data_IF_082009709105
#
_entry.id   IF_082009709105
#
_cell.length_a   1.000
_cell.length_b   1.000
_cell.length_c   1.000
_cell.angle_alpha   90.00
_cell.angle_beta   90.00
_cell.angle_gamma   90.00
#
_symmetry.space_group_name_H-M   'P 1'
#
loop_
_entity.id
_entity.type
_entity.pdbx_description
1 polymer ?
#
# COMPACT_ATOMS: atom_id res chain seq x y z
N UNK A 1 -16.17 2.80 3.91
CA UNK A 1 -14.96 2.31 3.10
C UNK A 1 -14.24 4.09 2.28
N UNK A 2 -15.42 4.51 1.75
CA UNK A 2 -14.98 5.74 1.38
C UNK A 2 -14.52 7.05 2.68
N UNK A 3 -14.98 6.72 3.99
CA UNK A 3 -14.48 7.28 5.02
C UNK A 3 -13.36 6.75 5.70
N UNK A 4 -13.00 6.02 5.17
CA UNK A 4 -11.65 5.25 5.83
C UNK A 4 -10.14 5.71 4.83
N UNK A 5 -10.94 5.71 3.53
CA UNK A 5 -9.78 6.63 1.84
C UNK A 5 -9.48 8.05 2.38
N UNK A 6 -10.78 8.66 2.77
CA UNK A 6 -10.65 9.53 2.95
C UNK A 6 -9.82 10.50 4.21
N UNK A 7 -9.65 9.32 5.28
CA UNK A 7 -9.02 9.46 6.45
C UNK A 7 -7.14 9.50 6.10
N UNK A 8 -6.76 8.12 5.31
CA UNK A 8 -5.86 7.81 4.59
C UNK A 8 -5.70 8.89 4.00
N UNK A 9 -6.21 9.59 2.90
CA UNK A 9 -6.02 10.17 2.20
C UNK A 9 -5.44 12.06 2.59
N UNK A 10 -6.09 12.20 3.74
CA UNK A 10 -5.79 13.49 4.40
C UNK A 10 -4.49 13.44 5.40
N UNK A 11 -3.82 12.09 5.73
CA UNK A 11 -2.88 11.79 6.56
C UNK A 11 -1.24 12.02 5.26
N UNK A 12 -1.58 11.58 3.90
CA UNK A 12 -0.59 11.76 3.04
C UNK A 12 -0.50 12.93 2.12
N UNK A 13 1.11 13.51 2.50
CA UNK A 13 1.21 14.90 1.93
C UNK A 13 1.27 14.72 0.33
N UNK A 14 0.84 15.83 -0.26
CA UNK A 14 1.59 15.98 -1.73
C UNK A 14 2.93 15.67 -2.05
N UNK A 15 3.25 15.42 -3.35
CA UNK A 15 4.44 15.08 -3.82
C UNK A 15 4.93 14.26 -3.09
N UNK A 16 4.64 13.16 -2.80
CA UNK A 16 5.11 11.86 -1.88
C UNK A 16 5.16 10.94 -3.00
N UNK A 17 6.10 10.05 -2.76
CA UNK A 17 6.09 9.09 -2.85
C UNK A 17 5.32 7.80 -2.04
N UNK A 18 4.23 6.75 -2.53
CA UNK A 18 3.57 5.97 -1.51
C UNK A 18 3.21 4.47 -1.71
N UNK A 19 3.88 3.55 -1.11
CA UNK A 19 3.74 2.58 -1.95
C UNK A 19 2.23 1.78 -0.96
N UNK A 20 1.67 1.16 -1.35
CA UNK A 20 0.27 0.53 -0.89
C UNK A 20 0.38 -1.11 -0.91
N UNK A 21 0.90 -1.63 0.19
CA UNK A 21 1.45 -3.19 0.31
C UNK A 21 -0.18 -3.81 0.21
N UNK A 22 -0.17 -5.14 -0.84
CA UNK A 22 -1.67 -5.74 -0.35
C UNK A 22 -2.78 -5.14 -1.12
N UNK A 23 -2.35 -4.45 -2.48
CA UNK A 23 -3.57 -3.21 -3.08
C UNK A 23 -4.29 -3.61 -3.51
N UNK A 24 -4.97 -5.25 -3.56
CA UNK A 24 -6.52 -5.66 -3.73
C UNK A 24 -5.98 -5.15 -5.58
N UNK A 25 -7.33 -4.84 -5.47
CA UNK A 25 -7.65 -4.88 -7.31
C UNK A 25 -7.38 -2.68 -7.37
N UNK A 26 -6.80 -2.05 -6.52
CA UNK A 26 -6.86 -1.09 -6.53
C UNK A 26 -7.51 0.03 -6.31
N UNK A 27 -8.25 -0.13 -5.34
CA UNK A 27 -9.65 0.78 -5.71
C UNK A 27 -8.92 2.29 -4.27
N UNK A 28 -7.80 1.85 -3.61
CA UNK A 28 -7.67 2.48 -2.73
C UNK A 28 -6.61 3.40 -3.38
N UNK A 29 -5.25 2.61 -4.51
CA UNK A 29 -4.60 3.65 -4.95
C UNK A 29 -5.33 4.07 -6.21
N UNK A 30 -6.82 4.25 -6.37
CA UNK A 30 -7.26 4.74 -7.69
C UNK A 30 -7.61 5.96 -6.58
N UNK A 31 -8.23 6.03 -5.47
CA UNK A 31 -8.85 7.30 -4.97
C UNK A 31 -7.73 7.78 -4.48
N UNK A 32 -6.59 7.60 -4.37
CA UNK A 32 -5.51 8.46 -3.93
C UNK A 32 -4.69 8.98 -4.87
N UNK A 33 -4.88 8.68 -5.60
CA UNK A 33 -4.09 9.04 -7.33
C UNK A 33 -4.95 10.32 -7.91
N UNK A 34 -6.00 10.08 -8.06
CA UNK A 34 -7.51 11.47 -8.40
C UNK A 34 -7.49 12.09 -7.13
N UNK A 35 -7.07 12.08 -6.27
CA UNK A 35 -7.13 12.84 -4.83
C UNK A 35 -6.13 13.52 -4.11
N UNK A 36 -5.08 13.11 -5.03
CA UNK A 36 -3.78 13.73 -4.21
C UNK A 36 -2.97 13.20 -5.31
N UNK A 37 -1.45 14.93 -5.60
CA UNK A 37 -0.67 14.79 -6.58
C UNK A 37 0.57 13.83 -5.33
N UNK A 38 0.45 12.57 -5.85
CA UNK A 38 1.31 11.48 -5.38
C UNK A 38 2.27 10.50 -6.26
N UNK A 39 2.70 9.91 -5.94
CA UNK A 39 3.60 9.09 -7.06
C UNK A 39 3.00 7.87 -5.91
N UNK A 40 2.13 7.17 -6.73
CA UNK A 40 1.96 5.84 -5.81
C UNK A 40 1.75 4.52 -6.68
N UNK A 41 2.33 3.63 -5.59
CA UNK A 41 2.78 2.30 -6.29
C UNK A 41 2.20 1.14 -5.27
N UNK A 42 1.98 -0.31 -6.13
CA UNK A 42 1.51 -1.33 -5.23
C UNK A 42 2.25 -2.57 -5.56
N UNK A 43 1.99 -3.23 -4.30
CA UNK A 43 2.49 -4.56 -3.97
C UNK A 43 0.99 -5.82 -4.22
N UNK A 44 0.81 -6.63 -4.54
CA UNK A 44 -0.07 -7.12 -4.94
C UNK A 44 -0.12 -9.21 -5.15
N UNK A 45 0.03 -9.81 -4.05
CA UNK A 45 0.21 -11.44 -4.64
C UNK A 45 -1.21 -12.20 -5.69
N UNK A 46 -1.71 -11.54 -5.70
CA UNK A 46 -3.25 -12.05 -6.42
C UNK A 46 -2.57 -11.45 -7.80
N UNK A 47 -2.87 -12.76 -8.96
CA UNK A 47 -2.73 -12.05 -10.13
C UNK A 47 -3.71 -11.73 -10.66
N UNK A 48 -5.12 -12.09 -10.39
CA UNK A 48 -6.15 -11.41 -11.33
C UNK A 48 -6.47 -9.72 -10.32
N UNK A 49 -6.01 -9.21 -9.07
CA UNK A 49 -6.17 -8.34 -8.87
C UNK A 49 -5.09 -7.46 -9.57
N UNK A 50 -3.86 -7.44 -9.96
CA UNK A 50 -2.22 -7.28 -10.51
C UNK A 50 -3.39 -6.67 -11.81
N UNK A 51 -3.97 -7.50 -12.85
CA UNK A 51 -4.58 -7.57 -14.06
C UNK A 51 -5.24 -6.16 -13.86
N UNK A 52 -6.46 -6.47 -12.83
CA UNK A 52 -7.12 -5.40 -12.32
C UNK A 52 -6.56 -3.95 -12.46
N UNK A 53 -5.44 -3.83 -11.83
CA UNK A 53 -4.71 -2.50 -11.54
C UNK A 53 -3.76 -2.11 -12.79
N UNK A 54 -3.66 -2.68 -13.43
CA UNK A 54 -2.78 -3.15 -14.65
C UNK A 54 -4.00 -2.22 -15.65
N UNK A 55 -5.18 -2.69 -15.66
CA UNK A 55 -6.03 -1.98 -16.58
C UNK A 55 -6.56 -0.84 -16.04
N UNK A 56 -6.47 -0.54 -15.25
CA UNK A 56 -6.81 0.79 -13.98
C UNK A 56 -5.82 1.53 -14.56
N UNK A 57 -4.67 1.41 -15.00
CA UNK A 57 -3.89 2.13 -15.05
C UNK A 57 -2.70 2.67 -14.19
N UNK A 58 -2.78 1.71 -13.08
CA UNK A 58 -1.78 1.94 -11.93
C UNK A 58 -0.64 1.34 -12.00
N UNK A 59 0.23 1.33 -11.47
CA UNK A 59 1.49 0.94 -11.29
C UNK A 59 1.57 -0.09 -10.41
N UNK A 60 1.70 -1.05 -10.55
CA UNK A 60 1.56 -2.74 -8.95
C UNK A 60 2.56 -3.44 -9.89
N UNK A 61 3.47 -3.75 -8.81
CA UNK A 61 3.85 -5.09 -8.68
C UNK A 61 3.53 -6.53 -8.16
N UNK A 62 3.83 -7.61 -9.01
CA UNK A 62 3.12 -8.53 -8.22
C UNK A 62 4.07 -9.32 -7.11
N UNK A 63 3.44 -9.73 -5.92
CA UNK A 63 4.55 -10.43 -5.55
C UNK A 63 3.95 -10.42 -4.14
N UNK A 64 4.44 -11.07 -2.81
CA UNK A 64 4.53 -11.49 -1.64
C UNK A 64 4.65 -10.75 -1.00
N UNK A 65 4.28 -9.94 -0.36
CA UNK A 65 4.99 -8.55 0.60
C UNK A 65 6.06 -9.06 1.95
N UNK A 66 5.41 -10.45 2.51
CA UNK A 66 6.54 -10.91 3.65
C UNK A 66 8.29 -10.93 2.59
N UNK A 67 7.93 -10.96 1.70
CA UNK A 67 9.27 -11.50 1.29
C UNK A 67 9.88 -10.65 0.02
N UNK A 68 9.04 -9.84 -0.21
CA UNK A 68 9.86 -8.92 -1.48
C UNK A 68 9.97 -7.23 -1.27
N UNK A 69 9.26 -7.36 0.03
CA UNK A 69 9.48 -6.08 0.41
C UNK A 69 11.10 -5.56 1.05
N UNK A 70 11.73 -6.67 1.43
CA UNK A 70 13.28 -6.55 1.45
C UNK A 70 13.87 -6.34 0.19
N UNK A 71 13.51 -5.94 -1.07
CA UNK A 71 13.87 -5.43 -2.27
C UNK A 71 14.01 -4.15 -2.22
N UNK A 72 13.25 -3.72 -1.13
CA UNK A 72 12.90 -2.10 -1.33
C UNK A 72 14.05 -1.29 -0.33
N UNK A 73 14.97 -0.67 -0.91
CA UNK A 73 16.17 0.28 -0.02
C UNK A 73 14.89 1.02 1.56
N UNK A 74 15.97 1.13 2.91
CA UNK A 74 15.35 1.94 3.75
C UNK A 74 14.93 3.44 3.38
N UNK A 75 14.07 3.58 3.77
CA UNK A 75 13.18 4.87 3.56
C UNK A 75 12.85 5.30 2.02
N UNK A 76 12.94 4.31 1.30
CA UNK A 76 12.32 4.42 0.03
C UNK A 76 11.19 4.82 -0.60
N UNK A 77 10.27 4.83 0.47
CA UNK A 77 8.76 5.94 0.26
C UNK A 77 8.83 6.49 1.68
N UNK A 78 7.54 7.78 1.09
CA UNK A 78 7.63 9.04 2.11
C UNK A 78 6.38 8.28 2.89
N UNK A 79 6.00 7.38 2.48
CA UNK A 79 4.39 6.51 3.43
C UNK A 79 3.86 5.38 2.75
N UNK A 80 3.83 4.52 3.78
CA UNK A 80 3.91 2.76 2.89
C UNK A 80 2.47 3.12 4.07
N UNK A 81 1.14 2.26 3.24
CA UNK A 81 -0.01 1.83 3.39
C UNK A 81 -0.06 0.28 4.01
N UNK A 82 -0.62 -0.34 4.92
CA UNK A 82 -1.35 -1.29 4.39
C UNK A 82 -2.87 -1.20 5.57
N UNK A 83 -3.27 -1.62 4.69
CA UNK A 83 -5.35 -1.18 4.56
C UNK A 83 -5.67 -2.56 4.85
N UNK A 84 -5.96 -3.51 6.18
CA UNK A 84 -7.29 -4.20 6.30
C UNK A 84 -6.52 -5.75 6.03
N UNK A 85 -5.07 -5.82 5.81
CA UNK A 85 -4.82 -6.90 5.64
C UNK A 85 -3.49 -7.55 6.48
N UNK A 86 -3.43 -6.86 7.36
CA UNK A 86 -2.25 -6.94 8.45
C UNK A 86 -2.51 -8.45 8.88
N UNK A 87 -4.04 -9.20 8.96
CA UNK A 87 -4.35 -10.44 9.81
C UNK A 87 -4.09 -11.39 8.26
N UNK A 88 -3.65 -11.06 7.21
CA UNK A 88 -3.95 -11.95 6.32
C UNK A 88 -2.08 -12.87 6.07
N UNK A 89 -1.35 -11.71 6.78
CA UNK A 89 0.32 -12.39 6.66
C UNK A 89 0.66 -13.26 8.19
N UNK A 90 1.61 -14.38 7.48
CA UNK A 90 1.72 -15.41 8.61
C UNK A 90 2.41 -14.89 9.85
N UNK A 91 3.65 -13.80 9.54
CA UNK A 91 4.06 -13.25 10.49
C UNK A 91 4.29 -11.53 10.30
N UNK A 92 3.08 -11.13 10.79
CA UNK A 92 2.67 -10.22 10.72
C UNK A 92 3.99 -8.67 11.55
N UNK A 93 4.25 -9.52 12.45
CA UNK A 93 5.46 -9.10 13.12
C UNK A 93 6.62 -8.00 12.22
N UNK A 94 7.06 -9.43 11.14
CA UNK A 94 8.01 -9.13 10.00
C UNK A 94 7.29 -7.77 9.08
N UNK A 95 6.36 -8.02 8.64
CA UNK A 95 5.50 -7.57 8.00
C UNK A 95 5.88 -5.45 7.94
N UNK A 96 5.26 -5.74 9.65
CA UNK A 96 5.14 -4.20 10.56
C UNK A 96 6.41 -3.79 10.31
N UNK A 97 7.32 -4.26 10.87
CA UNK A 97 9.10 -3.91 10.96
C UNK A 97 9.31 -3.72 9.77
N UNK A 98 9.14 -4.20 8.17
CA UNK A 98 9.69 -3.68 7.12
C UNK A 98 8.73 -2.39 6.63
N UNK A 99 7.47 -2.01 6.94
CA UNK A 99 6.73 -1.07 6.58
C UNK A 99 8.08 0.42 7.55
N UNK A 100 7.90 -0.22 8.33
CA UNK A 100 8.70 0.93 9.36
C UNK A 100 10.23 1.50 8.99
N UNK A 101 10.70 0.06 8.09
CA UNK A 101 12.02 0.52 7.77
C UNK A 101 12.12 1.17 6.10
N UNK A 102 11.08 0.44 4.92
CA UNK A 102 11.17 1.29 3.91
C UNK A 102 10.00 2.65 3.33
N UNK A 103 9.35 2.47 4.63
CA UNK A 103 8.33 3.77 4.27
C UNK A 103 9.01 4.91 5.62
N UNK A 104 9.14 6.26 5.12
CA UNK A 104 9.32 7.32 6.27
C UNK A 104 8.44 7.14 7.48
N UNK A 105 7.28 6.79 7.44
CA UNK A 105 5.59 6.85 7.54
C UNK A 105 5.13 5.53 7.27
N UNK A 106 4.59 4.91 8.34
CA UNK A 106 3.62 3.90 7.88
C UNK A 106 1.99 3.89 7.71
N UNK A 107 1.18 3.54 7.64
CA UNK A 107 -0.26 3.86 7.65
C UNK A 107 -1.04 2.64 7.87
N UNK A 108 -1.06 1.70 8.86
CA UNK A 108 -2.14 0.85 8.85
C UNK A 108 -3.38 0.76 9.39
N UNK A 109 -4.47 0.02 8.74
CA UNK A 109 -5.53 0.03 9.35
C UNK A 109 -5.89 -1.20 9.35
N UNK A 110 -6.81 -1.65 10.43
CA UNK A 110 -7.28 -3.13 11.08
C UNK A 110 -8.64 -2.83 10.44
N UNK A 111 -9.25 -4.12 10.30
CA UNK A 111 -10.68 -4.28 10.02
C UNK A 111 -11.49 -4.18 11.39
N UNK A 112 -12.92 -3.70 11.75
CA UNK A 112 -13.36 -3.16 12.69
C UNK A 112 -14.14 -3.98 12.84
N UNK A 113 -14.49 -4.79 13.71
CA UNK A 113 -15.84 -5.82 13.84
C UNK A 113 -16.74 -5.39 14.90
#
# INVERSE_FOLDING_TARGET
MKQEFKIISDLIEKNTRVLDVGCGDGILMEYLKYNKEIDIRGIEISKDNVQKCLSKGLTVIEGDAEKDLLQFPDGSFDFVILSQTLQAFLNPEIVINELLRVGKKAIVTIPNF
#
